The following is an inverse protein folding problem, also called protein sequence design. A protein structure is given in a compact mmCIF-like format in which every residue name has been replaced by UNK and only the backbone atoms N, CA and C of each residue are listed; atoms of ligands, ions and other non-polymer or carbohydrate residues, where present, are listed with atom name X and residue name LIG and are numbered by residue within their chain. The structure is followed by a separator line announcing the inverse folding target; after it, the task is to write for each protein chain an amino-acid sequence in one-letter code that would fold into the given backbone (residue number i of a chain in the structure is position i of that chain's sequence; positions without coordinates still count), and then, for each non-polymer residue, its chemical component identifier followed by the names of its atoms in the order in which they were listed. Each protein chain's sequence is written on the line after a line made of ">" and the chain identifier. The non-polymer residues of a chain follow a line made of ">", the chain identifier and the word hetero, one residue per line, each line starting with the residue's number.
data_IF_175865269184
#
_entry.id   IF_175865269184
#
_cell.length_a   1.000
_cell.length_b   1.000
_cell.length_c   1.000
_cell.angle_alpha   90.00
_cell.angle_beta   90.00
_cell.angle_gamma   90.00
#
_symmetry.space_group_name_H-M   'P 1'
#
loop_
_entity.id
_entity.type
_entity.pdbx_description
1 polymer ?
#
# COMPACT_ATOMS: atom_id res chain seq x y z
N UNK A 1 -40.21 31.60 35.40
CA UNK A 1 -40.20 32.27 33.74
C UNK A 1 -38.31 31.94 33.18
N UNK A 2 -37.26 32.77 34.07
CA UNK A 2 -35.81 32.57 33.75
C UNK A 2 -34.85 31.54 33.95
N UNK A 3 -35.61 30.79 34.43
CA UNK A 3 -34.61 29.32 34.62
C UNK A 3 -35.31 28.24 33.48
N UNK A 4 -36.62 28.69 32.92
CA UNK A 4 -36.73 27.28 31.81
C UNK A 4 -36.06 28.04 30.62
N UNK A 5 -35.94 29.23 30.69
CA UNK A 5 -35.21 29.93 29.43
C UNK A 5 -34.06 29.25 29.21
N UNK A 6 -33.59 29.58 30.34
CA UNK A 6 -32.21 29.28 30.28
C UNK A 6 -31.65 27.65 30.18
N UNK A 7 -33.03 27.02 30.26
CA UNK A 7 -32.87 25.44 30.08
C UNK A 7 -33.50 24.80 28.60
N UNK A 8 -33.97 25.67 28.14
CA UNK A 8 -34.27 25.67 26.46
C UNK A 8 -32.91 25.97 26.06
N UNK A 9 -32.68 27.19 26.33
CA UNK A 9 -31.30 27.48 25.33
C UNK A 9 -29.99 26.84 25.48
N UNK A 10 -29.67 25.86 26.50
CA UNK A 10 -28.60 24.88 27.02
C UNK A 10 -29.23 23.74 25.65
N UNK A 11 -30.38 23.34 25.48
CA UNK A 11 -30.88 22.10 24.90
C UNK A 11 -30.58 22.55 23.82
N UNK A 12 -30.94 23.73 23.08
CA UNK A 12 -30.50 23.76 21.94
C UNK A 12 -29.60 24.05 21.35
N UNK A 13 -27.78 24.63 22.16
CA UNK A 13 -26.91 24.39 22.20
C UNK A 13 -26.42 23.03 22.00
N UNK A 14 -27.08 22.31 22.77
CA UNK A 14 -26.69 20.11 22.35
C UNK A 14 -27.18 19.64 21.16
N UNK A 15 -28.37 20.48 20.68
CA UNK A 15 -28.99 20.13 19.48
C UNK A 15 -28.01 20.62 18.27
N UNK A 16 -27.26 21.97 18.31
CA UNK A 16 -26.64 22.62 17.04
C UNK A 16 -25.21 21.90 17.33
N UNK A 17 -24.77 20.98 18.53
CA UNK A 17 -23.41 20.50 18.31
C UNK A 17 -23.23 19.77 17.32
N UNK A 18 -22.69 19.65 15.77
CA UNK A 18 -22.48 18.52 14.75
C UNK A 18 -21.75 17.74 15.21
N UNK A 19 -21.82 15.94 15.05
CA UNK A 19 -21.73 15.26 14.89
C UNK A 19 -19.93 14.90 14.05
N UNK A 20 -19.10 16.27 13.83
CA UNK A 20 -18.00 16.99 13.00
C UNK A 20 -16.79 15.09 13.54
N UNK A 21 -16.94 14.74 14.52
CA UNK A 21 -16.17 13.89 15.22
C UNK A 21 -16.46 12.54 14.34
N UNK A 22 -17.46 11.88 14.11
CA UNK A 22 -17.87 10.59 13.79
C UNK A 22 -17.72 10.54 12.31
N UNK A 23 -17.77 11.85 11.44
CA UNK A 23 -18.04 11.40 9.92
C UNK A 23 -16.02 11.14 10.15
N UNK A 24 -15.14 11.87 10.44
CA UNK A 24 -13.33 11.86 10.23
C UNK A 24 -13.09 10.98 10.90
N UNK A 25 -13.29 10.01 11.97
CA UNK A 25 -13.36 8.88 12.06
C UNK A 25 -13.72 7.51 10.83
N UNK A 26 -14.92 7.74 10.31
CA UNK A 26 -15.10 6.74 9.05
C UNK A 26 -14.02 7.06 8.27
N UNK A 27 -13.24 8.19 7.69
CA UNK A 27 -12.81 8.52 6.76
C UNK A 27 -11.14 7.89 7.04
N UNK A 28 -11.08 8.21 8.54
CA UNK A 28 -9.41 7.62 8.78
C UNK A 28 -9.67 6.19 8.43
N UNK A 29 -10.49 5.52 8.79
CA UNK A 29 -10.74 4.09 8.74
C UNK A 29 -10.58 3.60 7.48
N UNK A 30 -11.50 3.94 6.43
CA UNK A 30 -11.51 3.93 4.94
C UNK A 30 -10.08 3.88 4.50
N UNK A 31 -9.50 4.83 4.59
CA UNK A 31 -7.86 5.62 4.05
C UNK A 31 -7.26 4.28 5.00
N UNK A 32 -7.12 4.30 5.94
CA UNK A 32 -6.24 2.49 6.37
C UNK A 32 -6.40 1.55 6.03
N UNK A 33 -8.15 0.84 5.69
CA UNK A 33 -8.12 -0.18 4.70
C UNK A 33 -7.76 -0.37 3.37
N UNK A 34 -7.84 0.84 2.86
CA UNK A 34 -7.59 1.06 1.61
C UNK A 34 -5.33 0.95 1.70
N UNK A 35 -5.05 1.55 2.53
CA UNK A 35 -3.21 1.29 2.87
C UNK A 35 -2.90 -0.32 2.85
N UNK A 36 -3.75 -0.89 3.68
CA UNK A 36 -3.53 -1.91 4.32
C UNK A 36 -3.73 -2.97 2.88
N UNK A 37 -4.88 -2.51 1.99
CA UNK A 37 -4.79 -3.29 0.28
C UNK A 37 -4.35 -3.04 -0.12
N UNK A 38 -3.92 -2.06 -0.49
CA UNK A 38 -2.48 -1.55 -1.54
C UNK A 38 -1.28 -1.89 -0.82
N UNK A 39 -0.60 -2.55 0.03
CA UNK A 39 0.83 -3.05 0.77
C UNK A 39 0.54 -4.37 0.09
N UNK A 40 -1.43 -5.02 0.70
CA UNK A 40 -0.85 -6.32 0.29
C UNK A 40 -1.17 -6.81 -1.00
N UNK A 41 -1.30 -5.79 -1.94
CA UNK A 41 -1.33 -6.19 -3.40
C UNK A 41 0.39 -5.92 -3.94
N UNK A 42 0.81 -4.86 -3.23
CA UNK A 42 2.37 -5.09 -4.04
C UNK A 42 2.74 -6.01 -3.44
N UNK A 43 2.91 -6.21 -1.97
CA UNK A 43 3.57 -7.95 -1.42
C UNK A 43 3.42 -8.79 -2.47
N UNK A 44 2.22 -8.82 -2.84
CA UNK A 44 1.45 -10.18 -3.63
C UNK A 44 2.17 -10.30 -5.15
N UNK A 45 2.27 -8.62 -5.17
CA UNK A 45 2.67 -8.87 -6.51
C UNK A 45 4.34 -9.44 -6.87
N UNK A 46 5.04 -8.56 -5.74
CA UNK A 46 6.73 -8.86 -5.78
C UNK A 46 6.60 -10.33 -5.62
N UNK A 47 6.28 -11.02 -4.50
CA UNK A 47 6.03 -12.28 -4.35
C UNK A 47 5.75 -13.13 -5.82
N UNK A 48 4.77 -12.77 -6.79
CA UNK A 48 4.67 -13.37 -7.72
C UNK A 48 5.80 -13.33 -8.92
N UNK A 49 5.77 -12.24 -9.20
CA UNK A 49 7.43 -11.63 -9.83
C UNK A 49 8.57 -12.69 -9.55
N UNK A 50 8.75 -12.74 -8.03
CA UNK A 50 9.94 -13.95 -7.87
C UNK A 50 9.60 -15.24 -8.23
N UNK A 51 8.67 -15.43 -7.66
CA UNK A 51 7.58 -16.95 -8.47
C UNK A 51 8.15 -17.28 -9.58
N UNK A 52 7.43 -16.10 -10.60
CA UNK A 52 7.28 -16.52 -12.04
C UNK A 52 9.18 -16.54 -12.80
N UNK A 53 10.14 -16.08 -11.61
CA UNK A 53 11.28 -16.20 -12.43
C UNK A 53 11.97 -17.19 -11.62
N UNK A 54 11.76 -18.05 -10.91
CA UNK A 54 12.26 -18.92 -10.17
C UNK A 54 13.14 -18.74 -9.15
N UNK A 55 13.08 -17.61 -8.71
CA UNK A 55 13.75 -16.61 -7.69
C UNK A 55 13.52 -17.40 -6.02
N UNK A 56 14.56 -17.78 -5.11
CA UNK A 56 14.46 -19.01 -4.01
C UNK A 56 13.72 -17.48 -2.85
N UNK A 57 13.00 -17.05 -2.25
CA UNK A 57 12.55 -16.20 -1.68
C UNK A 57 11.69 -16.49 -0.22
N UNK A 58 11.93 -15.46 1.00
CA UNK A 58 11.29 -15.87 1.85
C UNK A 58 9.81 -14.49 2.21
N UNK A 59 8.97 -15.37 2.89
CA UNK A 59 8.52 -14.21 3.08
C UNK A 59 8.28 -14.15 4.29
N UNK A 60 7.85 -13.40 5.37
CA UNK A 60 7.13 -12.58 6.76
C UNK A 60 5.47 -13.70 6.66
N UNK A 61 5.17 -13.33 7.91
CA UNK A 61 3.70 -13.71 8.25
C UNK A 61 3.17 -12.43 7.60
N UNK A 62 3.44 -11.15 7.11
CA UNK A 62 2.70 -9.87 6.30
C UNK A 62 2.79 -10.11 4.96
N UNK A 63 3.52 -11.53 4.34
CA UNK A 63 3.74 -11.18 2.80
C UNK A 63 4.59 -10.63 2.43
N UNK A 64 5.45 -9.67 3.26
CA UNK A 64 6.60 -9.33 2.75
C UNK A 64 7.94 -10.27 2.69
N UNK A 65 8.50 -9.85 1.59
CA UNK A 65 9.84 -10.25 1.44
C UNK A 65 10.85 -10.01 2.13
N UNK A 66 11.39 -10.81 2.68
CA UNK A 66 12.26 -10.67 3.62
C UNK A 66 13.72 -10.91 3.86
N UNK A 67 13.85 -12.03 2.55
CA UNK A 67 15.52 -12.81 2.17
C UNK A 67 14.90 -13.41 0.64
N UNK A 68 16.11 -12.87 -0.01
CA UNK A 68 16.34 -13.82 -1.40
C UNK A 68 17.79 -14.34 -1.84
N UNK A 69 17.70 -15.62 -2.47
CA UNK A 69 18.88 -16.58 -2.58
C UNK A 69 19.22 -15.71 -3.76
N UNK A 70 20.62 -15.62 -4.03
CA UNK A 70 21.14 -15.30 -4.67
C UNK A 70 22.66 -15.88 -4.86
N UNK A 71 23.01 -16.62 -6.13
CA UNK A 71 23.93 -17.97 -5.69
C UNK A 71 24.04 -18.61 -4.72
N UNK A 72 23.17 -19.40 -4.31
CA UNK A 72 23.55 -19.97 -3.40
C UNK A 72 23.46 -19.01 -2.01
N UNK A 73 23.36 -17.77 -2.00
CA UNK A 73 23.32 -17.06 -0.13
C UNK A 73 21.87 -16.41 -0.34
N UNK A 74 21.67 -16.67 1.44
CA UNK A 74 20.77 -16.04 1.51
C UNK A 74 20.76 -14.57 1.89
N UNK A 75 20.73 -13.48 1.47
CA UNK A 75 20.48 -12.09 1.69
C UNK A 75 19.18 -11.21 2.54
N UNK A 76 19.69 -10.42 2.95
CA UNK A 76 18.17 -9.84 3.99
C UNK A 76 17.94 -9.29 2.96
N UNK A 77 16.56 -9.04 2.21
CA UNK A 77 16.37 -7.18 2.18
C UNK A 77 15.89 -6.26 2.56
N UNK A 78 16.84 -5.32 2.62
CA UNK A 78 16.51 -3.76 3.26
C UNK A 78 15.48 -3.29 2.73
N UNK A 79 15.43 -3.09 1.27
CA UNK A 79 14.28 -2.26 0.60
C UNK A 79 14.10 -2.99 -0.89
N UNK A 80 12.49 -2.82 -1.33
CA UNK A 80 12.31 -3.40 -2.16
C UNK A 80 11.55 -1.93 -3.32
N UNK A 81 11.98 -1.24 -4.29
CA UNK A 81 11.76 -0.39 -5.22
C UNK A 81 10.44 -1.12 -6.36
N UNK A 82 9.52 -0.79 -6.63
CA UNK A 82 8.78 -1.13 -7.66
C UNK A 82 8.60 0.01 -8.05
N UNK A 83 8.91 0.43 -9.35
CA UNK A 83 9.32 1.29 -10.91
C UNK A 83 8.17 0.91 -11.72
N UNK A 84 7.35 1.39 -12.04
CA UNK A 84 6.34 1.16 -13.58
C UNK A 84 7.59 1.55 -14.83
N UNK A 85 7.13 0.87 -15.44
CA UNK A 85 7.56 0.97 -16.96
C UNK A 85 6.39 1.89 -17.86
N UNK A 86 6.42 3.04 -17.99
CA UNK A 86 5.70 2.79 -19.69
C UNK A 86 5.17 3.24 -20.77
N UNK A 87 4.80 2.46 -21.27
CA UNK A 87 4.59 2.75 -22.61
C UNK A 87 3.71 3.66 -23.45
N UNK A 88 3.60 4.12 -24.06
CA UNK A 88 2.77 5.26 -25.58
C UNK A 88 1.63 4.39 -25.91
N UNK A 89 0.47 4.11 -25.78
CA UNK A 89 -0.61 3.51 -26.74
C UNK A 89 -0.61 4.62 -28.15
N UNK A 90 -1.13 3.62 -28.92
CA UNK A 90 -1.85 4.81 -30.35
C UNK A 90 -2.35 5.47 -30.19
N UNK A 91 -3.31 5.43 -29.29
CA UNK A 91 -4.15 6.76 -28.49
C UNK A 91 -3.33 7.64 -27.89
N UNK A 92 -1.76 7.74 -27.61
CA UNK A 92 -1.70 8.62 -26.65
C UNK A 92 -1.70 8.44 -25.30
N UNK A 93 -2.06 7.50 -24.73
CA UNK A 93 -2.60 7.47 -23.55
C UNK A 93 -1.36 6.31 -22.92
N UNK A 94 -0.62 6.74 -21.69
CA UNK A 94 0.52 6.04 -21.34
C UNK A 94 -0.51 4.94 -20.45
N UNK A 95 0.17 3.63 -20.68
CA UNK A 95 -0.51 2.32 -20.03
C UNK A 95 1.44 1.84 -19.43
N UNK A 96 0.96 0.98 -18.08
CA UNK A 96 2.46 0.42 -17.70
C UNK A 96 2.31 -0.76 -18.00
N UNK A 97 3.44 -0.93 -19.10
CA UNK A 97 3.88 -2.03 -19.77
C UNK A 97 4.66 -3.19 -19.63
N UNK A 98 5.41 -2.62 -17.74
CA UNK A 98 6.54 -3.83 -17.06
C UNK A 98 6.23 -2.62 -15.66
N UNK A 99 7.09 -3.45 -14.92
CA UNK A 99 7.71 -3.42 -13.39
C UNK A 99 8.87 -3.27 -13.41
N UNK A 100 10.07 -2.50 -13.24
CA UNK A 100 11.28 -2.63 -12.51
C UNK A 100 11.15 -2.92 -11.01
N UNK A 101 11.73 -4.10 -10.27
CA UNK A 101 11.88 -4.54 -9.34
C UNK A 101 13.34 -4.14 -8.66
N UNK A 102 13.81 -3.49 -7.67
CA UNK A 102 15.02 -3.26 -7.24
C UNK A 102 15.02 -3.88 -5.48
N UNK A 103 15.81 -5.14 -5.48
CA UNK A 103 15.89 -5.77 -4.04
C UNK A 103 17.59 -5.09 -3.26
N UNK A 104 17.22 -4.33 -2.49
CA UNK A 104 18.36 -3.88 -1.89
C UNK A 104 18.59 -5.18 -0.67
N UNK A 105 19.95 -5.30 -0.76
CA UNK A 105 20.74 -6.10 0.52
C UNK A 105 22.13 -5.53 0.44
N UNK A 106 22.23 -5.77 1.33
CA UNK A 106 23.90 -5.57 2.39
C UNK A 106 24.97 -5.44 1.23
N UNK A 107 24.83 -6.78 0.57
CA UNK A 107 25.58 -7.04 -1.08
C UNK A 107 25.58 -6.53 -2.23
N UNK A 108 24.56 -6.07 -2.61
CA UNK A 108 24.07 -5.17 -3.73
C UNK A 108 22.49 -5.21 -4.07
N UNK A 109 22.34 -4.82 -4.90
CA UNK A 109 21.00 -4.99 -5.56
C UNK A 109 20.96 -6.02 -6.86
N UNK A 110 19.64 -6.60 -6.18
CA UNK A 110 19.30 -7.68 -7.33
C UNK A 110 17.50 -6.28 -8.27
N UNK A 111 18.37 -6.14 -9.71
CA UNK A 111 16.94 -6.03 -10.42
C UNK A 111 16.32 -7.04 -11.35
N UNK A 112 14.81 -6.52 -11.23
CA UNK A 112 13.99 -7.77 -11.90
C UNK A 112 13.20 -6.62 -12.75
N UNK A 113 12.84 -7.05 -14.02
CA UNK A 113 12.23 -6.64 -14.93
C UNK A 113 11.15 -7.19 -15.24
N UNK A 114 9.74 -6.82 -14.94
CA UNK A 114 9.03 -7.88 -15.11
C UNK A 114 7.20 -7.44 -15.87
N UNK A 115 6.60 -7.83 -16.55
CA UNK A 115 5.93 -7.41 -17.68
C UNK A 115 4.70 -7.68 -16.80
N UNK A 116 4.78 -8.56 -15.62
CA UNK A 116 3.64 -8.84 -15.15
C UNK A 116 2.98 -7.54 -14.60
N UNK A 117 0.86 -7.78 -14.56
CA UNK A 117 0.58 -6.58 -14.16
C UNK A 117 -0.10 -6.71 -12.73
N UNK A 118 0.30 -5.75 -12.01
CA UNK A 118 -0.19 -5.71 -10.53
C UNK A 118 -2.29 -5.82 -10.64
N UNK A 119 -2.51 -6.73 -9.80
CA UNK A 119 -3.85 -7.04 -10.42
C UNK A 119 -4.62 -6.47 -8.37
#
# INVERSE_FOLDING_TARGET
>A
MKKMVCLLALLLVFVYLPPVHAQEYGKIRILQQRADHVIKKKNDFIARVLTSYTIPHELNAQGVVVRINMDGQWLDVTVIEVVPVLKETTDKHQQVAAHELYFHTAHGILNVVSELTIR
#
